data_IF_485295873088
#
_entry.id   IF_485295873088
#
_cell.length_a   1.000
_cell.length_b   1.000
_cell.length_c   1.000
_cell.angle_alpha   90.00
_cell.angle_beta   90.00
_cell.angle_gamma   90.00
#
_symmetry.space_group_name_H-M   'P 1'
#
loop_
_entity.id
_entity.type
_entity.pdbx_description
1 polymer ?
#
# COMPACT_ATOMS: atom_id res chain seq x y z
N UNK A 1 4.91 20.96 9.67
CA UNK A 1 5.87 19.92 9.07
C UNK A 1 7.18 20.09 9.80
N UNK A 2 7.34 18.95 10.98
CA UNK A 2 8.52 18.39 11.57
C UNK A 2 9.77 18.64 10.41
N UNK A 3 10.74 19.29 10.64
CA UNK A 3 12.21 19.32 9.99
C UNK A 3 13.26 18.49 9.97
N UNK A 4 12.66 17.25 9.69
CA UNK A 4 13.39 16.06 9.43
C UNK A 4 13.52 15.69 8.11
N UNK A 5 14.80 16.57 7.91
CA UNK A 5 15.81 16.40 6.65
C UNK A 5 15.60 14.84 6.15
N UNK A 6 15.55 14.33 5.23
CA UNK A 6 16.07 12.70 4.88
C UNK A 6 17.73 13.11 5.02
N UNK A 7 18.28 11.99 5.37
CA UNK A 7 19.53 11.72 5.23
C UNK A 7 20.00 11.55 3.74
N UNK A 8 21.43 11.37 2.68
CA UNK A 8 21.55 11.26 1.84
C UNK A 8 21.75 9.25 1.81
N UNK A 9 22.03 8.99 2.77
CA UNK A 9 21.45 7.12 2.94
C UNK A 9 19.75 6.98 2.72
N UNK A 10 19.13 7.81 3.56
CA UNK A 10 17.57 7.45 2.81
C UNK A 10 16.75 7.46 1.63
N UNK A 11 17.70 9.02 0.99
CA UNK A 11 17.57 8.98 -0.10
C UNK A 11 17.81 8.06 -0.88
N UNK A 12 19.16 7.51 -0.67
CA UNK A 12 19.64 6.24 -1.84
C UNK A 12 18.86 5.60 -1.97
N UNK A 13 17.98 4.81 -0.60
CA UNK A 13 17.49 3.86 -0.43
C UNK A 13 16.14 3.70 -1.27
N UNK A 14 15.55 4.96 -1.00
CA UNK A 14 14.42 5.60 -1.87
C UNK A 14 14.19 5.38 -3.50
N UNK A 15 15.15 6.19 -3.79
CA UNK A 15 15.61 5.50 -5.13
C UNK A 15 15.98 4.21 -5.78
N UNK A 16 16.97 3.47 -5.08
CA UNK A 16 16.97 2.07 -5.32
C UNK A 16 15.57 1.23 -5.56
N UNK A 17 14.90 1.54 -4.15
CA UNK A 17 13.61 1.09 -4.29
C UNK A 17 12.59 1.44 -5.17
N UNK A 18 12.79 2.44 -5.71
CA UNK A 18 12.12 3.11 -6.59
C UNK A 18 12.42 2.64 -8.43
N UNK A 19 13.20 2.73 -8.71
CA UNK A 19 14.35 1.71 -9.69
C UNK A 19 13.90 0.49 -9.43
N UNK A 20 14.21 -0.72 -8.54
CA UNK A 20 13.72 -1.72 -8.74
C UNK A 20 11.54 -2.29 -8.64
N UNK A 21 11.05 -0.92 -8.29
CA UNK A 21 9.94 -1.06 -8.71
C UNK A 21 9.38 -1.04 -10.45
N UNK A 22 9.91 -0.02 -10.62
CA UNK A 22 9.86 0.15 -12.17
C UNK A 22 10.35 -0.80 -13.00
N UNK A 23 11.65 -1.44 -12.57
CA UNK A 23 12.00 -2.61 -13.31
C UNK A 23 10.79 -3.80 -12.73
N UNK A 24 10.82 -3.86 -11.89
CA UNK A 24 9.33 -5.24 -11.56
C UNK A 24 8.27 -4.86 -12.56
N UNK A 25 7.75 -3.61 -12.50
CA UNK A 25 6.30 -3.24 -13.30
C UNK A 25 7.01 -3.43 -14.72
N UNK A 26 7.77 -3.48 -15.33
CA UNK A 26 8.24 -3.24 -16.61
C UNK A 26 8.29 -4.84 -17.30
N UNK A 27 8.25 -5.78 -16.60
CA UNK A 27 7.76 -7.14 -17.60
C UNK A 27 6.30 -7.11 -17.40
N UNK A 28 5.22 -6.08 -17.01
CA UNK A 28 3.72 -6.27 -17.37
C UNK A 28 3.42 -5.35 -18.17
N UNK A 29 2.85 -6.00 -19.11
CA UNK A 29 2.13 -5.07 -20.20
C UNK A 29 0.87 -4.20 -19.91
N UNK A 30 1.39 -2.93 -18.59
CA UNK A 30 0.26 -2.50 -18.37
C UNK A 30 -0.84 -1.57 -19.07
N UNK A 31 -1.42 -2.24 -19.78
CA UNK A 31 -2.59 -1.14 -20.15
C UNK A 31 -3.24 -0.55 -19.80
N UNK A 32 -2.80 1.31 -19.73
CA UNK A 32 -3.63 1.99 -18.90
C UNK A 32 -4.19 3.27 -19.55
N UNK A 33 -5.26 3.67 -19.27
CA UNK A 33 -5.75 5.05 -20.13
C UNK A 33 -4.81 6.27 -19.91
N UNK A 34 -4.55 6.88 -20.30
CA UNK A 34 -3.31 8.29 -19.84
C UNK A 34 -4.41 9.08 -18.42
N UNK A 35 -5.79 9.26 -18.43
CA UNK A 35 -6.34 9.18 -17.51
C UNK A 35 -6.19 8.59 -15.70
N UNK A 36 -6.01 7.00 -16.32
CA UNK A 36 -6.08 6.28 -15.11
C UNK A 36 -4.28 6.27 -14.96
N UNK A 37 -3.25 6.40 -15.72
CA UNK A 37 -1.74 6.82 -15.29
C UNK A 37 -1.55 8.51 -14.55
N UNK A 38 -2.46 9.39 -14.56
CA UNK A 38 -2.67 10.61 -13.76
C UNK A 38 -2.75 9.93 -12.06
N UNK A 39 -4.35 9.51 -12.60
CA UNK A 39 -5.19 9.60 -10.95
C UNK A 39 -3.93 8.65 -10.30
N UNK A 40 -3.60 7.04 -10.92
CA UNK A 40 -2.42 6.61 -10.07
C UNK A 40 -1.11 6.95 -9.53
N UNK A 41 -0.65 8.51 -10.44
CA UNK A 41 0.60 9.03 -9.76
C UNK A 41 -0.09 10.25 -8.20
N UNK A 42 -1.44 10.31 -8.64
CA UNK A 42 -2.06 11.25 -7.37
C UNK A 42 -2.26 10.51 -6.35
N UNK A 43 -2.91 9.38 -6.35
CA UNK A 43 -2.73 8.28 -5.17
C UNK A 43 -2.16 8.02 -4.09
N UNK A 44 -0.39 7.99 -4.75
CA UNK A 44 0.64 8.02 -3.48
C UNK A 44 0.68 9.21 -2.93
N UNK A 45 0.62 10.42 -3.57
CA UNK A 45 1.18 11.49 -3.17
C UNK A 45 0.03 12.08 -2.11
N UNK A 46 -1.79 11.57 -2.40
CA UNK A 46 -2.39 11.75 -1.60
C UNK A 46 -2.01 11.04 -0.04
N UNK A 47 -1.93 9.62 -0.34
CA UNK A 47 -1.76 8.87 0.56
C UNK A 47 -0.51 9.45 1.54
N UNK A 48 0.41 9.91 0.90
CA UNK A 48 2.05 10.26 1.44
C UNK A 48 1.63 11.59 2.29
N UNK A 49 0.83 12.32 1.39
CA UNK A 49 0.62 13.59 2.48
C UNK A 49 -0.49 13.32 3.86
N UNK A 50 -1.61 12.34 3.38
CA UNK A 50 -2.22 11.96 4.68
C UNK A 50 -2.02 11.41 5.53
N UNK A 51 -0.77 10.66 5.71
CA UNK A 51 0.12 9.95 6.73
C UNK A 51 1.07 11.32 7.40
N UNK A 52 1.75 12.35 6.31
CA UNK A 52 2.54 13.26 7.29
C UNK A 52 1.61 14.07 7.93
N UNK A 53 0.47 14.22 7.27
CA UNK A 53 -0.66 15.30 8.01
C UNK A 53 -1.19 14.56 9.26
N UNK A 54 -1.32 13.21 9.27
CA UNK A 54 -2.05 12.87 10.15
C UNK A 54 -0.97 12.45 11.86
N UNK A 55 0.28 12.61 11.21
CA UNK A 55 1.29 12.54 12.07
C UNK A 55 1.86 13.56 13.47
N UNK A 56 1.37 13.56 14.52
CA UNK A 56 1.67 14.32 15.02
C UNK A 56 0.22 14.86 15.59
N UNK A 57 -0.96 14.83 15.20
CA UNK A 57 -1.81 15.53 15.85
C UNK A 57 -2.64 15.02 17.01
N UNK A 58 -3.36 15.55 17.47
CA UNK A 58 -4.29 14.83 18.53
C UNK A 58 -5.66 14.07 17.75
N UNK A 59 -5.46 12.75 17.44
CA UNK A 59 -6.77 11.99 16.50
C UNK A 59 -7.06 10.95 17.59
N UNK A 60 -8.39 10.77 17.50
CA UNK A 60 -9.41 10.21 18.24
C UNK A 60 -8.52 8.55 18.63
N UNK A 61 -9.09 7.96 19.07
CA UNK A 61 -8.68 6.26 19.14
C UNK A 61 -8.40 5.53 18.17
N UNK A 62 -7.57 4.76 17.77
CA UNK A 62 -6.85 4.09 16.56
C UNK A 62 -8.28 3.51 15.85
N UNK A 63 -8.90 3.32 16.31
CA UNK A 63 -10.07 2.11 15.91
C UNK A 63 -11.07 3.56 15.42
N UNK A 64 -11.49 4.41 16.05
CA UNK A 64 -11.96 5.37 15.45
C UNK A 64 -11.44 6.33 14.54
N UNK A 65 -10.06 6.47 14.71
CA UNK A 65 -9.56 6.72 12.91
C UNK A 65 -9.50 6.02 12.08
N UNK A 66 -9.45 4.61 12.21
CA UNK A 66 -9.92 3.43 11.19
C UNK A 66 -10.71 3.70 10.63
N UNK A 67 -11.81 3.56 11.99
CA UNK A 67 -13.50 3.99 10.98
C UNK A 67 -13.87 5.00 10.13
N UNK A 68 -13.61 6.10 11.26
CA UNK A 68 -13.62 7.37 10.03
C UNK A 68 -12.71 7.43 8.62
N UNK A 69 -11.53 6.88 7.81
CA UNK A 69 -11.09 6.69 7.07
C UNK A 69 -11.81 5.74 6.05
N UNK A 70 -12.15 4.28 6.68
CA UNK A 70 -12.88 3.99 5.84
C UNK A 70 -14.72 4.39 5.51
N UNK A 71 -15.30 5.06 6.31
CA UNK A 71 -16.53 5.48 6.10
C UNK A 71 -16.12 6.94 5.00
N UNK A 72 -15.04 7.33 5.62
CA UNK A 72 -14.89 9.13 4.49
C UNK A 72 -14.64 8.29 2.82
N UNK A 73 -13.69 7.36 3.01
CA UNK A 73 -13.37 7.00 1.68
C UNK A 73 -13.93 6.00 0.91
N UNK A 74 -15.42 5.44 1.63
CA UNK A 74 -16.32 4.69 0.85
C UNK A 74 -17.33 5.62 0.55
N UNK A 75 -17.78 6.68 1.00
CA UNK A 75 -19.10 7.99 0.71
C UNK A 75 -18.06 8.46 -0.38
N UNK A 76 -16.77 9.14 -0.45
CA UNK A 76 -16.36 9.26 -1.38
C UNK A 76 -16.03 8.28 -2.66
N UNK A 77 -16.01 7.26 -2.48
CA UNK A 77 -15.99 5.92 -3.27
C UNK A 77 -17.39 6.01 -4.39
N UNK A 78 -18.53 5.46 -3.05
CA UNK A 78 -19.50 5.48 -3.82
C UNK A 78 -20.24 6.86 -4.47
N UNK A 79 -20.00 7.69 -3.87
CA UNK A 79 -20.35 9.30 -4.52
C UNK A 79 -19.82 9.43 -5.57
N UNK A 80 -18.97 9.11 -5.90
CA UNK A 80 -18.00 9.57 -7.27
C UNK A 80 -18.17 8.52 -8.57
N UNK A 81 -18.38 7.16 -8.36
CA UNK A 81 -19.28 6.35 -8.78
C UNK A 81 -20.46 6.29 -9.06
N UNK A 82 -21.27 6.94 -8.63
CA UNK A 82 -22.61 7.80 -9.06
C UNK A 82 -22.71 8.51 -9.56
N UNK A 83 -21.71 9.90 -9.66
CA UNK A 83 -21.62 11.03 -10.22
C UNK A 83 -20.95 10.62 -11.69
N UNK A 84 -20.28 9.51 -11.95
CA UNK A 84 -19.69 9.33 -13.30
C UNK A 84 -20.45 8.08 -13.66
N UNK A 85 -21.81 8.35 -13.06
CA UNK A 85 -23.31 7.57 -13.90
C UNK A 85 -22.70 6.19 -13.60
N UNK A 86 -21.89 5.34 -12.57
CA UNK A 86 -22.22 4.06 -12.36
C UNK A 86 -23.50 3.49 -11.93
N UNK A 87 -24.04 2.77 -12.27
CA UNK A 87 -25.19 1.68 -11.91
C UNK A 87 -24.94 0.23 -11.57
N UNK A 88 -25.65 -0.05 -10.33
CA UNK A 88 -25.28 -1.55 -10.12
C UNK A 88 -25.80 -2.48 -11.13
N UNK A 89 -25.26 -3.05 -12.39
CA UNK A 89 -26.09 -3.64 -13.55
C UNK A 89 -26.94 -4.88 -13.49
N UNK A 90 -26.48 -5.66 -12.62
CA UNK A 90 -26.73 -6.91 -11.79
C UNK A 90 -26.49 -6.86 -10.32
N UNK A 91 -27.85 -7.47 -9.64
CA UNK A 91 -27.06 -8.06 -8.29
C UNK A 91 -25.65 -9.06 -8.18
N UNK A 92 -24.80 -9.00 -7.85
CA UNK A 92 -23.50 -9.78 -7.55
C UNK A 92 -24.19 -10.85 -7.08
N UNK A 93 -23.19 -11.64 -7.93
CA UNK A 93 -23.48 -13.24 -7.25
C UNK A 93 -23.25 -13.67 -5.94
N UNK A 94 -23.77 -14.97 -5.37
CA UNK A 94 -23.00 -15.15 -3.96
C UNK A 94 -21.79 -15.50 -3.41
N UNK A 95 -20.92 -16.26 -4.71
CA UNK A 95 -19.52 -16.09 -4.79
C UNK A 95 -18.89 -14.49 -4.60
N UNK A 96 -19.37 -13.74 -5.59
CA UNK A 96 -18.89 -12.75 -5.53
C UNK A 96 -19.16 -11.90 -4.15
N UNK A 97 -20.73 -11.96 -3.62
CA UNK A 97 -20.91 -11.09 -2.15
C UNK A 97 -19.95 -12.23 -0.94
N UNK A 98 -19.38 -13.13 -1.29
CA UNK A 98 -18.91 -13.84 -0.56
C UNK A 98 -17.06 -13.08 -0.61
N UNK A 99 -16.69 -13.01 -2.08
CA UNK A 99 -15.79 -12.58 -1.60
C UNK A 99 -15.48 -11.28 -2.00
N UNK A 100 -16.40 -10.76 -1.77
CA UNK A 100 -15.85 -9.19 -1.11
C UNK A 100 -16.32 -8.97 0.41
N UNK A 101 -17.03 -10.13 1.09
CA UNK A 101 -16.74 -9.98 2.51
C UNK A 101 -15.75 -10.28 3.04
N UNK A 102 -15.11 -11.43 2.22
CA UNK A 102 -14.03 -11.97 2.89
C UNK A 102 -13.11 -10.67 3.16
N UNK A 103 -13.01 -10.22 1.55
CA UNK A 103 -11.92 -9.01 1.64
C UNK A 103 -12.22 -8.22 3.02
N UNK A 104 -13.81 -7.72 3.42
CA UNK A 104 -14.06 -6.89 3.77
C UNK A 104 -13.47 -6.94 5.63
N UNK A 105 -13.83 -8.46 5.58
CA UNK A 105 -13.63 -8.60 7.07
C UNK A 105 -11.85 -9.10 7.41
N UNK A 106 -11.15 -9.41 6.52
CA UNK A 106 -10.02 -10.28 6.81
C UNK A 106 -8.96 -9.12 6.21
N UNK A 107 -9.20 -8.72 5.06
CA UNK A 107 -8.17 -7.60 4.14
C UNK A 107 -8.32 -6.10 4.87
N UNK A 108 -9.44 -5.84 5.07
CA UNK A 108 -9.84 -4.41 5.52
C UNK A 108 -10.09 -4.65 7.38
N UNK A 109 -10.71 -4.85 7.81
CA UNK A 109 -11.14 -4.91 9.55
C UNK A 109 -10.05 -5.40 10.20
N UNK A 110 -9.78 -6.72 10.06
CA UNK A 110 -8.90 -7.72 10.96
C UNK A 110 -7.62 -6.80 10.10
N UNK A 111 -6.88 -6.70 9.22
CA UNK A 111 -5.39 -6.49 9.13
C UNK A 111 -5.23 -5.16 9.48
N UNK A 112 -6.13 -4.09 9.32
CA UNK A 112 -5.84 -2.36 8.87
C UNK A 112 -6.28 -2.43 10.74
N UNK A 113 -6.89 -3.34 11.58
CA UNK A 113 -6.86 -3.10 12.99
C UNK A 113 -5.83 -3.45 13.45
N UNK A 114 -5.33 -4.87 13.19
CA UNK A 114 -3.36 -4.68 13.57
C UNK A 114 -2.96 -4.20 12.99
N UNK A 115 -2.91 -3.62 12.03
CA UNK A 115 -1.81 -2.79 11.67
C UNK A 115 -1.76 -1.79 12.63
N UNK A 116 -2.89 -1.31 12.86
CA UNK A 116 -2.77 0.30 13.69
C UNK A 116 -2.98 -0.11 15.38
N UNK A 117 -3.36 -1.36 15.70
CA UNK A 117 -2.80 -2.37 16.76
C UNK A 117 -1.13 -1.99 17.22
N UNK A 118 -0.79 -2.41 15.72
CA UNK A 118 0.40 -2.93 16.05
C UNK A 118 1.66 -1.32 16.03
N UNK A 119 0.99 -0.18 15.84
CA UNK A 119 1.56 1.04 15.29
C UNK A 119 1.46 1.71 17.20
N UNK A 120 0.88 0.69 17.85
CA UNK A 120 1.55 1.21 19.37
C UNK A 120 2.72 0.87 19.74
N UNK A 121 2.41 -0.25 19.80
CA UNK A 121 4.26 -1.02 19.75
C UNK A 121 5.70 -1.45 19.66
N UNK A 122 4.77 -0.75 18.02
CA UNK A 122 6.69 -0.85 17.51
C UNK A 122 6.48 0.25 16.48
N UNK A 123 7.81 0.79 16.07
CA UNK A 123 7.83 2.33 14.69
C UNK A 123 7.01 1.78 13.44
N UNK A 124 6.31 2.62 12.64
CA UNK A 124 5.49 2.56 11.47
C UNK A 124 6.70 2.13 10.24
N UNK A 125 7.77 2.29 10.87
CA UNK A 125 8.84 1.88 9.56
C UNK A 125 9.06 0.05 9.93
N UNK A 126 8.98 -0.71 10.63
CA UNK A 126 8.96 -1.82 11.62
C UNK A 126 7.55 -2.64 10.94
N UNK A 127 6.81 -1.99 10.87
CA UNK A 127 5.62 -2.46 10.90
C UNK A 127 4.80 -2.32 8.91
N UNK A 128 5.64 -1.75 8.15
CA UNK A 128 5.12 -1.63 6.94
C UNK A 128 6.06 -2.24 6.08
N UNK A 129 7.14 -2.93 6.59
CA UNK A 129 7.97 -2.60 5.12
C UNK A 129 9.13 -4.19 4.53
N UNK A 130 9.56 -4.90 5.62
CA UNK A 130 10.55 -5.93 5.51
C UNK A 130 9.98 -6.73 4.80
N UNK A 131 9.04 -7.66 5.04
CA UNK A 131 8.36 -9.07 5.21
C UNK A 131 7.27 -9.06 3.45
N UNK A 132 6.78 -8.28 3.51
CA UNK A 132 5.31 -8.28 3.22
C UNK A 132 5.53 -8.52 1.58
N UNK A 133 6.28 -8.07 0.54
CA UNK A 133 6.82 -8.42 -0.48
C UNK A 133 7.31 -9.51 -0.93
N UNK A 134 8.01 -10.43 0.37
CA UNK A 134 8.45 -11.71 -0.01
C UNK A 134 7.06 -12.55 0.97
N UNK A 135 6.31 -12.94 1.71
CA UNK A 135 5.01 -13.21 1.95
C UNK A 135 4.02 -12.94 0.53
N UNK A 136 4.36 -11.86 0.43
CA UNK A 136 2.87 -11.84 -1.12
C UNK A 136 3.64 -12.89 -2.60
N UNK A 137 4.93 -13.04 -2.50
CA UNK A 137 5.58 -13.45 -3.87
C UNK A 137 5.33 -15.10 -3.16
N UNK A 138 6.00 -15.60 -1.69
CA UNK A 138 5.72 -16.72 -1.29
C UNK A 138 4.14 -16.90 -1.04
N UNK A 139 3.35 -16.56 -0.75
CA UNK A 139 1.84 -16.82 -0.97
C UNK A 139 0.84 -16.93 -2.35
N UNK A 140 2.22 -16.23 -3.68
CA UNK A 140 2.03 -16.23 -4.66
C UNK A 140 1.75 -17.29 -5.55
N UNK A 141 3.45 -17.49 -4.96
CA UNK A 141 3.55 -18.94 -5.92
C UNK A 141 3.25 -20.43 -5.44
N UNK A 142 2.24 -20.21 -4.12
CA UNK A 142 2.10 -21.32 -3.38
C UNK A 142 0.69 -21.48 -3.43
N UNK A 143 0.18 -20.99 -3.15
CA UNK A 143 -1.55 -20.68 -3.48
C UNK A 143 -2.22 -20.62 -4.84
N UNK A 144 -1.22 -19.37 -5.79
CA UNK A 144 -1.81 -18.65 -6.79
C UNK A 144 -1.31 -19.51 -7.67
N UNK A 145 0.16 -20.44 -7.87
CA UNK A 145 0.59 -21.45 -8.78
C UNK A 145 0.86 -20.20 -9.99
N UNK A 146 1.63 -18.87 -9.41
CA UNK A 146 2.26 -17.73 -10.18
C UNK A 146 3.63 -18.38 -10.79
N UNK A 147 3.90 -18.29 -11.50
CA UNK A 147 5.16 -18.63 -12.13
C UNK A 147 6.18 -17.09 -11.95
N UNK A 148 6.87 -17.02 -11.07
CA UNK A 148 8.33 -15.55 -11.07
C UNK A 148 8.70 -16.01 -12.36
N UNK A 149 9.69 -14.73 -13.06
CA UNK A 149 10.55 -14.96 -14.31
C UNK A 149 12.01 -14.45 -12.98
N UNK A 150 13.39 -14.68 -13.12
CA UNK A 150 14.45 -14.68 -12.50
C UNK A 150 14.30 -13.33 -12.29
N UNK A 151 13.46 -12.25 -13.88
CA UNK A 151 13.87 -11.04 -13.56
C UNK A 151 13.01 -10.55 -12.57
N UNK A 152 11.58 -11.02 -12.71
CA UNK A 152 10.66 -10.85 -11.76
C UNK A 152 11.64 -10.76 -9.88
N UNK A 153 12.42 -11.67 -9.75
CA UNK A 153 12.92 -12.11 -8.61
C UNK A 153 14.00 -11.15 -8.12
N UNK A 154 14.84 -10.49 -9.57
CA UNK A 154 16.10 -9.98 -9.37
C UNK A 154 15.32 -8.52 -9.23
N UNK A 155 14.54 -7.93 -9.61
CA UNK A 155 13.78 -6.54 -9.20
C UNK A 155 12.94 -6.47 -8.02
N UNK A 156 12.94 -7.89 -7.40
CA UNK A 156 12.45 -7.93 -5.97
C UNK A 156 13.33 -7.78 -5.25
N UNK A 157 14.73 -8.16 -5.32
CA UNK A 157 15.87 -8.02 -4.59
C UNK A 157 16.39 -6.57 -4.67
N UNK A 158 15.55 -5.88 -5.78
CA UNK A 158 16.57 -4.74 -5.76
C UNK A 158 15.61 -3.38 -4.94
N UNK A 159 14.21 -4.21 -4.67
CA UNK A 159 13.32 -3.23 -4.04
C UNK A 159 14.19 -3.65 -2.25
N UNK A 160 14.28 -4.80 -1.96
CA UNK A 160 14.66 -5.45 -0.35
C UNK A 160 16.06 -4.66 -0.19
N UNK A 161 16.95 -4.54 -1.15
CA UNK A 161 18.49 -4.36 -0.89
C UNK A 161 17.74 -2.57 -0.45
N UNK A 162 17.07 -1.56 -1.62
CA UNK A 162 16.46 -0.24 -0.84
C UNK A 162 16.22 0.05 -0.24
N UNK A 163 15.34 -0.90 0.71
CA UNK A 163 14.68 -1.00 2.17
C UNK A 163 16.05 -1.12 3.27
N UNK A 164 16.54 -2.10 3.21
CA UNK A 164 17.78 -2.30 4.14
C UNK A 164 18.64 -0.94 4.06
N UNK A 165 18.98 -0.67 2.99
CA UNK A 165 19.29 1.29 3.17
C UNK A 165 18.96 1.90 3.56
N UNK A 166 17.92 2.41 3.67
CA UNK A 166 16.49 3.36 4.60
C UNK A 166 16.96 2.60 5.82
N UNK A 167 16.76 1.24 6.47
CA UNK A 167 16.60 0.88 7.84
C UNK A 167 18.20 1.20 8.28
N UNK A 168 19.12 1.31 7.35
CA UNK A 168 20.50 1.46 8.18
C UNK A 168 20.87 2.74 7.80
N UNK A 169 20.78 3.28 7.35
CA UNK A 169 20.61 4.82 7.26
C UNK A 169 20.14 5.01 8.62
N UNK A 170 19.15 5.04 8.70
CA UNK A 170 18.19 5.55 10.09
C UNK A 170 18.85 4.82 11.48
N UNK A 171 19.44 4.20 11.48
CA UNK A 171 20.00 3.05 12.45
C UNK A 171 21.19 3.73 13.03
N UNK A 172 22.23 4.54 12.06
CA UNK A 172 23.07 4.96 11.97
C UNK A 172 23.26 6.56 12.60
N UNK A 173 21.62 7.20 12.91
CA UNK A 173 21.96 8.68 13.30
C UNK A 173 21.14 7.99 14.63
#
# INVERSE_FOLDING_TARGET
MRGQHASGGEWLGIVIGFVGMVWFNASTRLTATPGGLVLLLIAPIGWAFGSVWSCGRDLPSPFMTAAGQMLCGGVLLVSTGLLIGERPQAWPSPQGVLAVAYRWVFGAIVAFTAYVGLLHHVRPALAGSYAYPVIAVSLGAWLGQERFRAQDIAAMAVILAGVLVVIFAKARR
#
